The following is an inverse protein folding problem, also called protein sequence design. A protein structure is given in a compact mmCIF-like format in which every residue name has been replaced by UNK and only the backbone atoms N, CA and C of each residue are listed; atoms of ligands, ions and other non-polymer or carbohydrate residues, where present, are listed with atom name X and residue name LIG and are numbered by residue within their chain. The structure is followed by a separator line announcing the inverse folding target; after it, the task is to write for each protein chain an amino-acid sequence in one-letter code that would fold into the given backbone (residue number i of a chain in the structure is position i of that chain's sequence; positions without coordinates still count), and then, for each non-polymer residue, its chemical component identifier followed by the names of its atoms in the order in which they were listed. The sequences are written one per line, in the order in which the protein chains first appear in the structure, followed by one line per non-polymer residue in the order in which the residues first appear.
data_IF_135022404071
#
_entry.id   IF_135022404071
#
_cell.length_a   1.000
_cell.length_b   1.000
_cell.length_c   1.000
_cell.angle_alpha   90.00
_cell.angle_beta   90.00
_cell.angle_gamma   90.00
#
_symmetry.space_group_name_H-M   'P 1'
#
loop_
_entity.id
_entity.type
_entity.pdbx_description
1 polymer ?
#
# COMPACT_ATOMS: atom_id res chain seq x y z
N UNK A 1 26.89 30.97 -2.67
CA UNK A 1 25.83 31.76 -2.51
C UNK A 1 24.89 30.85 -3.59
N UNK A 2 25.84 31.20 -5.27
CA UNK A 2 25.00 30.61 -6.40
C UNK A 2 24.11 29.03 -6.48
N UNK A 3 25.21 28.54 -5.72
CA UNK A 3 25.10 26.85 -6.11
C UNK A 3 24.13 26.49 -4.85
N UNK A 4 23.78 27.53 -3.50
CA UNK A 4 22.53 27.23 -2.66
C UNK A 4 20.94 27.01 -3.55
N UNK A 5 21.07 27.98 -4.05
CA UNK A 5 20.26 28.39 -4.83
C UNK A 5 19.74 27.83 -5.98
N UNK A 6 20.92 27.20 -6.83
CA UNK A 6 20.44 26.13 -7.61
C UNK A 6 20.17 24.76 -7.24
N UNK A 7 20.74 24.39 -5.87
CA UNK A 7 20.55 23.01 -5.59
C UNK A 7 19.07 23.30 -4.61
N UNK A 8 18.59 24.19 -3.87
CA UNK A 8 17.03 24.75 -3.67
C UNK A 8 16.06 24.82 -4.66
N UNK A 9 16.48 25.29 -6.13
CA UNK A 9 15.60 24.83 -7.29
C UNK A 9 15.47 23.78 -7.48
N UNK A 10 16.27 22.79 -7.75
CA UNK A 10 16.82 21.53 -8.22
C UNK A 10 15.88 20.82 -6.97
N UNK A 11 16.35 20.84 -6.01
CA UNK A 11 15.29 20.25 -4.58
C UNK A 11 13.46 20.48 -4.88
N UNK A 12 13.22 21.56 -4.96
CA UNK A 12 11.71 21.92 -5.34
C UNK A 12 11.25 21.27 -6.44
N UNK A 13 12.02 21.34 -7.62
CA UNK A 13 11.79 20.53 -9.23
C UNK A 13 11.42 19.24 -9.01
N UNK A 14 12.39 18.78 -8.46
CA UNK A 14 12.23 17.12 -7.80
C UNK A 14 10.99 16.96 -7.01
N UNK A 15 10.63 18.01 -5.64
CA UNK A 15 10.05 17.60 -5.22
C UNK A 15 8.21 17.75 -5.52
N UNK A 16 8.02 18.06 -6.67
CA UNK A 16 7.12 18.59 -7.64
C UNK A 16 7.16 17.41 -8.43
N UNK A 17 8.12 16.76 -8.85
CA UNK A 17 8.05 15.53 -9.75
C UNK A 17 7.65 14.23 -9.09
N UNK A 18 8.22 14.27 -8.12
CA UNK A 18 7.60 13.14 -6.77
C UNK A 18 6.31 13.37 -6.98
N UNK A 19 5.74 14.61 -6.00
CA UNK A 19 4.01 14.71 -5.62
C UNK A 19 3.23 14.09 -6.68
N UNK A 20 3.68 14.44 -8.14
CA UNK A 20 3.07 14.39 -9.53
C UNK A 20 2.77 12.79 -9.94
N UNK A 21 3.95 12.15 -9.81
CA UNK A 21 3.86 10.53 -9.69
C UNK A 21 3.62 9.46 -9.04
N UNK A 22 3.51 10.01 -7.71
CA UNK A 22 2.68 9.45 -6.74
C UNK A 22 1.08 9.48 -6.57
N UNK A 23 1.04 11.06 -7.30
CA UNK A 23 -0.66 11.42 -7.18
C UNK A 23 -1.08 10.70 -8.46
N UNK A 24 -0.45 10.16 -10.01
CA UNK A 24 -0.76 9.30 -11.03
C UNK A 24 -0.67 8.09 -10.76
N UNK A 25 -0.07 7.40 -10.23
CA UNK A 25 0.21 6.05 -9.17
C UNK A 25 -0.98 5.70 -8.43
N UNK A 26 -1.07 6.69 -7.17
CA UNK A 26 -2.44 6.56 -6.62
C UNK A 26 -3.49 6.51 -7.49
N UNK A 27 -4.06 7.58 -8.60
CA UNK A 27 -5.33 7.53 -9.54
C UNK A 27 -5.10 6.28 -10.74
N UNK A 28 -4.32 5.76 -10.91
CA UNK A 28 -4.51 4.58 -11.66
C UNK A 28 -4.68 3.60 -10.71
N UNK A 29 -4.11 3.17 -10.10
CA UNK A 29 -4.23 1.89 -9.07
C UNK A 29 -5.24 2.21 -8.61
N UNK A 30 -6.35 3.36 -8.30
CA UNK A 30 -7.64 3.46 -8.14
C UNK A 30 -8.77 2.86 -8.99
N UNK A 31 -8.37 3.44 -10.73
CA UNK A 31 -9.12 3.14 -11.46
C UNK A 31 -8.79 1.83 -12.10
N UNK A 32 -7.97 1.13 -11.52
CA UNK A 32 -8.25 -0.49 -11.92
C UNK A 32 -8.61 -0.80 -10.46
N UNK A 33 -8.84 -1.24 -9.44
CA UNK A 33 -9.82 -1.55 -8.42
C UNK A 33 -10.98 -1.35 -8.82
N UNK A 34 -11.53 0.02 -9.30
CA UNK A 34 -13.00 0.70 -9.76
C UNK A 34 -13.85 -0.35 -10.48
N UNK A 35 -12.57 -0.87 -11.68
CA UNK A 35 -12.72 -1.15 -13.22
C UNK A 35 -13.38 -2.75 -12.61
N UNK A 36 -12.69 -3.27 -11.19
CA UNK A 36 -13.12 -4.86 -11.30
C UNK A 36 -14.59 -5.31 -10.83
N UNK A 37 -15.00 -3.56 -10.43
CA UNK A 37 -16.59 -4.19 -9.65
C UNK A 37 -16.90 -4.25 -8.66
N UNK A 38 -15.66 -4.37 -7.43
CA UNK A 38 -15.80 -5.66 -6.18
C UNK A 38 -16.67 -4.49 -5.41
N UNK A 39 -17.41 -5.12 -4.77
CA UNK A 39 -17.92 -4.26 -3.25
C UNK A 39 -17.60 -4.95 -2.14
N UNK A 40 -17.30 -4.60 -1.00
CA UNK A 40 -17.19 -5.29 0.25
C UNK A 40 -18.49 -5.41 0.46
N UNK A 41 -17.83 -6.58 0.68
CA UNK A 41 -19.35 -7.73 1.37
C UNK A 41 -19.90 -6.92 2.39
N UNK A 42 -21.33 -7.09 3.07
CA UNK A 42 -22.16 -6.98 3.58
C UNK A 42 -22.25 -6.78 4.94
N UNK A 43 -21.58 -7.92 5.26
CA UNK A 43 -20.83 -8.99 6.50
C UNK A 43 -19.27 -8.51 7.22
N UNK A 44 -18.72 -7.58 6.53
CA UNK A 44 -17.42 -7.15 6.76
C UNK A 44 -17.68 -6.23 7.77
N UNK A 45 -17.05 -6.55 8.65
CA UNK A 45 -16.62 -5.96 10.35
C UNK A 45 -15.91 -5.16 10.65
N UNK A 46 -14.86 -4.91 9.38
CA UNK A 46 -13.76 -3.89 9.66
C UNK A 46 -13.97 -2.62 9.37
N UNK A 47 -13.18 -1.90 10.36
CA UNK A 47 -13.79 -0.84 11.10
C UNK A 47 -14.50 -0.56 11.48
N UNK A 48 -15.65 -1.39 12.21
CA UNK A 48 -17.36 -1.41 12.71
C UNK A 48 -18.26 -1.14 11.75
N UNK A 49 -17.42 -1.99 10.28
CA UNK A 49 -18.65 -2.29 9.01
C UNK A 49 -18.78 -0.77 8.28
N UNK A 50 -17.74 0.49 8.54
CA UNK A 50 -17.82 1.54 7.72
C UNK A 50 -17.72 1.28 6.19
N UNK A 51 -17.32 0.09 5.69
CA UNK A 51 -16.92 -0.16 4.33
C UNK A 51 -18.04 -1.35 3.58
N UNK A 52 -18.90 -1.54 4.44
CA UNK A 52 -19.97 -2.52 4.12
C UNK A 52 -21.11 -1.89 3.39
N UNK A 53 -20.56 -2.32 1.87
CA UNK A 53 -21.16 -2.31 0.58
C UNK A 53 -20.89 -1.14 -0.35
N UNK A 54 -19.57 -0.74 0.21
CA UNK A 54 -18.68 0.38 -0.63
C UNK A 54 -17.91 -0.56 -1.80
N UNK A 55 -17.31 0.13 -2.91
CA UNK A 55 -17.15 -0.36 -4.08
C UNK A 55 -15.53 -0.13 -3.24
N UNK A 56 -14.60 -1.19 -4.01
CA UNK A 56 -13.35 -1.26 -3.77
C UNK A 56 -12.49 -0.35 -4.96
N UNK A 57 -12.45 0.94 -4.16
CA UNK A 57 -11.62 1.90 -4.62
C UNK A 57 -10.64 2.37 -4.41
N UNK A 58 -10.76 1.97 -2.69
CA UNK A 58 -9.46 2.56 -2.40
C UNK A 58 -8.36 1.59 -1.19
N UNK A 59 -7.24 2.02 -0.38
CA UNK A 59 -6.38 1.15 0.46
C UNK A 59 -7.25 1.00 1.52
N UNK A 60 -8.14 1.46 2.25
CA UNK A 60 -8.70 0.85 2.86
C UNK A 60 -10.16 0.14 2.48
N UNK A 61 -10.83 0.30 1.41
CA UNK A 61 -11.88 -0.54 0.73
C UNK A 61 -11.42 -1.91 0.49
N UNK A 62 -10.02 -1.87 -0.06
CA UNK A 62 -9.32 -2.96 -0.12
C UNK A 62 -8.66 -3.97 0.32
N UNK A 63 -8.65 -3.32 2.06
CA UNK A 63 -8.03 -4.02 2.98
C UNK A 63 -9.55 -4.88 3.55
N UNK A 64 -10.54 -3.89 3.60
CA UNK A 64 -11.71 -4.82 3.86
C UNK A 64 -12.26 -5.48 3.13
N UNK A 65 -12.43 -5.48 1.69
CA UNK A 65 -12.27 -6.62 0.83
C UNK A 65 -11.85 -7.91 1.75
N UNK A 66 -10.54 -7.51 1.70
CA UNK A 66 -9.02 -8.59 1.72
C UNK A 66 -9.33 -9.50 3.02
N UNK A 67 -9.88 -8.31 4.23
CA UNK A 67 -10.38 -9.55 5.32
C UNK A 67 -10.96 -10.41 4.97
N UNK A 68 -12.54 -9.29 4.41
CA UNK A 68 -13.56 -10.39 4.45
C UNK A 68 -13.36 -11.31 3.47
N UNK A 69 -12.81 -11.41 2.61
CA UNK A 69 -12.35 -12.86 1.69
C UNK A 69 -11.94 -14.18 2.80
N UNK A 70 -10.99 -13.28 3.47
CA UNK A 70 -10.34 -14.12 4.86
C UNK A 70 -11.21 -15.08 5.65
N UNK A 71 -12.27 -14.31 6.19
CA UNK A 71 -13.15 -14.52 7.30
C UNK A 71 -14.37 -15.90 6.31
N UNK A 72 -14.37 -15.26 4.99
CA UNK A 72 -15.54 -16.63 3.93
C UNK A 72 -14.38 -17.45 3.72
N UNK A 73 -13.50 -17.50 3.54
CA UNK A 73 -12.33 -18.63 3.09
C UNK A 73 -12.56 -19.44 5.04
N UNK A 74 -11.99 -19.07 5.85
CA UNK A 74 -11.84 -19.71 7.05
C UNK A 74 -12.82 -20.27 7.52
N UNK A 75 -14.07 -19.52 7.38
CA UNK A 75 -15.50 -20.15 7.39
C UNK A 75 -15.79 -21.30 6.78
N UNK A 76 -15.06 -21.23 5.33
CA UNK A 76 -15.46 -22.42 4.61
C UNK A 76 -14.64 -23.54 4.43
N UNK A 77 -13.26 -23.43 5.41
CA UNK A 77 -12.54 -24.44 5.77
C UNK A 77 -12.86 -25.11 7.17
N UNK A 78 -13.60 -24.49 8.04
CA UNK A 78 -13.77 -24.60 9.00
C UNK A 78 -12.39 -24.42 10.07
N UNK A 79 -11.75 -22.95 9.61
CA UNK A 79 -10.60 -22.71 10.28
C UNK A 79 -9.14 -23.39 10.09
N UNK A 80 -9.29 -24.27 8.96
CA UNK A 80 -8.19 -25.16 8.30
C UNK A 80 -7.56 -24.25 7.79
N UNK A 81 -6.15 -24.11 7.59
CA UNK A 81 -5.33 -23.34 6.51
C UNK A 81 -5.14 -24.58 5.29
N UNK A 82 -4.40 -23.92 4.15
CA UNK A 82 -4.15 -24.96 3.05
C UNK A 82 -3.35 -25.93 3.47
N UNK A 83 -2.53 -25.98 4.37
CA UNK A 83 -1.48 -26.63 4.62
C UNK A 83 -2.36 -27.97 5.26
N UNK A 84 -2.87 -27.81 5.99
CA UNK A 84 -3.56 -28.67 7.18
C UNK A 84 -4.69 -29.55 6.38
N UNK A 85 -5.07 -28.31 5.32
CA UNK A 85 -6.42 -29.23 4.47
C UNK A 85 -5.60 -30.13 3.61
N UNK A 86 -4.56 -30.12 2.82
CA UNK A 86 -3.84 -31.05 2.41
C UNK A 86 -3.10 -31.90 2.64
N UNK A 87 -2.85 -31.95 4.20
CA UNK A 87 -2.24 -33.15 5.49
C UNK A 87 -3.93 -33.58 5.49
N UNK A 88 -5.01 -33.45 5.92
CA UNK A 88 -6.02 -34.46 5.85
C UNK A 88 -6.72 -34.43 4.74
N UNK A 89 -6.48 -34.30 3.52
CA UNK A 89 -6.52 -34.50 2.07
C UNK A 89 -5.75 -35.85 1.80
N UNK A 90 -4.43 -36.01 2.26
CA UNK A 90 -3.80 -37.11 1.99
C UNK A 90 -4.07 -38.46 3.28
N UNK A 91 -4.61 -37.91 4.53
CA UNK A 91 -4.92 -39.09 6.03
C UNK A 91 -5.87 -39.68 5.12
N UNK A 92 -7.26 -38.77 4.77
CA UNK A 92 -8.11 -39.41 4.11
C UNK A 92 -8.09 -39.82 2.95
N UNK A 93 -7.49 -40.03 2.44
CA UNK A 93 -6.62 -40.95 0.98
C UNK A 93 -6.16 -42.24 1.26
N UNK A 94 -5.10 -41.93 1.96
CA UNK A 94 -4.38 -43.07 2.75
C UNK A 94 -5.38 -43.66 3.41
N UNK A 95 -6.57 -43.25 4.23
CA UNK A 95 -7.27 -43.97 4.71
C UNK A 95 -8.82 -44.86 3.99
N UNK A 96 -8.30 -44.67 2.57
CA UNK A 96 -9.18 -45.41 1.31
C UNK A 96 -10.64 -44.10 1.60
N UNK A 97 -10.96 -43.02 2.25
CA UNK A 97 -12.04 -41.85 2.40
C UNK A 97 -11.96 -41.42 1.19
N UNK A 98 -12.00 -41.77 0.48
CA UNK A 98 -11.91 -40.49 -0.94
C UNK A 98 -13.15 -39.69 -1.18
N UNK A 99 -14.29 -39.77 -0.89
CA UNK A 99 -15.14 -38.63 -0.52
C UNK A 99 -14.62 -38.01 0.59
N UNK A 100 -14.33 -37.65 1.22
CA UNK A 100 -13.36 -36.34 2.09
C UNK A 100 -12.44 -36.03 1.79
N UNK A 101 -11.27 -37.36 1.42
CA UNK A 101 -10.22 -36.55 0.24
C UNK A 101 -10.46 -35.65 -0.68
N UNK A 102 -11.41 -35.59 -1.50
CA UNK A 102 -12.39 -35.02 -2.10
C UNK A 102 -13.06 -33.49 -1.77
N UNK A 103 -13.61 -33.47 -0.59
CA UNK A 103 -14.10 -32.37 0.20
C UNK A 103 -12.85 -31.47 0.67
N UNK A 104 -12.20 -32.23 1.33
CA UNK A 104 -11.02 -31.26 1.86
C UNK A 104 -9.92 -30.93 0.48
N UNK A 105 -9.66 -31.33 -0.14
CA UNK A 105 -9.07 -31.20 -1.43
C UNK A 105 -9.93 -29.35 -2.11
N UNK A 106 -11.41 -30.07 -2.15
CA UNK A 106 -12.50 -28.55 -2.46
C UNK A 106 -12.51 -27.18 -1.68
N UNK A 107 -12.54 -27.51 -0.13
CA UNK A 107 -11.99 -26.72 0.85
C UNK A 107 -10.43 -26.01 0.67
N UNK A 108 -9.28 -26.39 -0.01
CA UNK A 108 -8.12 -25.99 -0.10
C UNK A 108 -8.23 -25.36 -1.27
N UNK A 109 -8.83 -25.90 -1.89
CA UNK A 109 -8.82 -24.72 -3.69
C UNK A 109 -9.74 -23.47 -3.08
N UNK A 110 -10.58 -23.30 -2.32
CA UNK A 110 -10.86 -22.59 -2.26
C UNK A 110 -10.06 -21.25 -1.12
N UNK A 111 -9.42 -22.15 -0.08
CA UNK A 111 -8.72 -21.49 0.93
C UNK A 111 -7.42 -20.35 -0.53
N UNK A 112 -6.75 -21.47 -0.98
CA UNK A 112 -5.59 -21.23 -2.11
C UNK A 112 -6.26 -19.74 -2.89
N UNK A 113 -8.10 -19.95 -3.26
CA UNK A 113 -7.70 -18.78 -4.16
C UNK A 113 -8.07 -17.56 -3.34
N UNK A 114 -8.74 -17.98 -1.84
CA UNK A 114 -8.92 -16.59 -0.91
C UNK A 114 -7.63 -16.26 -0.87
N UNK A 115 -6.66 -16.59 -0.49
CA UNK A 115 -5.59 -16.23 -0.29
C UNK A 115 -4.57 -15.36 -1.94
N UNK A 116 -5.01 -15.64 -2.93
CA UNK A 116 -4.56 -15.26 -4.21
C UNK A 116 -5.43 -13.67 -4.02
N UNK A 117 -6.36 -13.99 -4.52
CA UNK A 117 -7.56 -12.71 -4.04
C UNK A 117 -6.83 -11.25 -3.21
N UNK A 118 -6.31 -11.91 -1.79
CA UNK A 118 -6.02 -11.11 -0.71
C UNK A 118 -4.89 -10.35 -1.16
N UNK A 119 -4.04 -11.60 -1.74
CA UNK A 119 -2.58 -10.66 -2.34
C UNK A 119 -2.24 -10.13 -3.23
N UNK A 120 -3.16 -9.91 -3.94
CA UNK A 120 -3.58 -8.93 -5.41
C UNK A 120 -4.23 -7.63 -4.75
N UNK A 121 -4.92 -7.95 -3.78
CA UNK A 121 -5.55 -6.44 -2.96
C UNK A 121 -5.13 -6.11 -2.05
N UNK A 122 -3.99 -6.91 -1.05
CA UNK A 122 -3.01 -6.29 -0.16
C UNK A 122 -1.38 -5.69 -1.29
N UNK A 123 -1.39 -5.97 -2.09
CA UNK A 123 -0.38 -5.71 -3.52
C UNK A 123 -1.05 -3.91 -3.70
N UNK A 124 -2.62 -4.20 -3.76
CA UNK A 124 -2.72 -2.25 -4.29
C UNK A 124 -2.66 -1.90 -3.06
N UNK A 125 -2.83 -2.19 -1.74
CA UNK A 125 -3.06 -1.50 -0.35
C UNK A 125 -1.59 -0.95 -0.61
N UNK A 126 -0.70 -1.68 -0.58
CA UNK A 126 0.89 -1.80 -0.67
C UNK A 126 1.41 -0.59 -1.66
N UNK A 127 0.49 -0.38 -2.85
CA UNK A 127 0.83 0.62 -4.24
C UNK A 127 0.51 1.43 -3.94
N UNK A 128 -0.79 1.55 -3.21
CA UNK A 128 -1.12 3.11 -2.52
C UNK A 128 -0.39 3.94 -0.81
N UNK A 129 0.13 2.89 0.11
CA UNK A 129 1.34 2.94 0.80
C UNK A 129 2.56 3.70 0.50
N UNK A 130 3.03 3.03 -0.79
CA UNK A 130 4.12 3.62 -1.37
C UNK A 130 4.25 5.08 -2.37
N UNK A 131 2.82 5.31 -3.09
CA UNK A 131 2.44 6.44 -3.71
C UNK A 131 2.17 7.42 -2.70
N UNK A 132 1.55 7.29 -1.51
CA UNK A 132 1.92 8.23 0.00
C UNK A 132 2.81 8.79 0.03
N UNK A 133 3.42 7.26 0.51
CA UNK A 133 5.34 7.50 0.74
C UNK A 133 6.08 8.75 -0.25
N UNK A 134 5.73 8.26 -1.53
CA UNK A 134 6.64 9.32 -2.81
C UNK A 134 6.00 10.47 -2.70
N UNK A 135 5.07 11.02 -2.22
CA UNK A 135 4.14 12.39 -2.33
C UNK A 135 4.55 13.18 -1.03
N UNK A 136 4.82 12.46 0.46
CA UNK A 136 5.49 12.64 1.43
C UNK A 136 6.58 13.31 1.35
N UNK A 137 7.28 12.36 0.69
CA UNK A 137 8.85 12.76 0.75
C UNK A 137 8.83 13.89 -0.29
N UNK A 138 8.02 13.97 -1.88
CA UNK A 138 8.18 15.25 -2.53
C UNK A 138 7.54 16.36 -1.78
N UNK A 139 7.16 16.22 -0.74
CA UNK A 139 6.38 17.47 0.09
C UNK A 139 7.89 17.83 0.85
N UNK A 140 8.51 17.02 1.38
CA UNK A 140 9.55 17.19 2.55
C UNK A 140 10.76 18.10 1.44
N UNK A 141 11.25 17.32 0.43
CA UNK A 141 12.57 17.46 -0.54
C UNK A 141 11.51 18.77 -1.16
N UNK A 142 10.98 19.48 -1.32
CA UNK A 142 10.35 20.89 -1.89
C UNK A 142 10.46 21.31 -0.57
N UNK A 143 9.70 21.41 0.84
CA UNK A 143 10.33 22.25 1.81
C UNK A 143 11.60 22.61 2.26
N UNK A 144 12.72 21.60 1.94
CA UNK A 144 14.09 22.04 1.94
C UNK A 144 14.29 22.67 1.14
N UNK A 145 13.97 22.22 -0.47
CA UNK A 145 14.63 23.42 -1.41
C UNK A 145 14.48 24.99 -1.16
N UNK A 146 13.08 24.99 -0.30
CA UNK A 146 11.69 26.27 -0.49
C UNK A 146 12.78 26.93 1.14
N UNK A 147 13.40 26.34 1.94
CA UNK A 147 14.48 26.60 2.83
C UNK A 147 15.95 27.42 2.76
N UNK A 148 16.27 26.44 1.46
CA UNK A 148 17.48 26.26 0.99
C UNK A 148 17.80 28.01 -0.23
N UNK A 149 16.42 28.13 -0.64
CA UNK A 149 16.54 29.30 -1.52
C UNK A 149 16.19 30.71 -1.05
N UNK A 150 15.60 29.89 0.57
CA UNK A 150 15.49 31.61 1.63
C UNK A 150 16.83 31.46 2.16
N UNK A 151 17.73 31.29 2.16
CA UNK A 151 19.03 31.50 2.92
C UNK A 151 19.60 32.80 2.40
N UNK A 152 19.80 34.04 3.27
CA UNK A 152 20.70 34.96 3.03
C UNK A 152 21.76 34.86 2.72
N UNK A 153 22.98 35.74 2.34
CA UNK A 153 24.42 35.84 2.74
C UNK A 153 25.10 35.99 4.15
N UNK A 154 25.61 35.60 4.71
CA UNK A 154 26.15 36.49 5.79
C UNK A 154 27.34 37.52 5.31
N UNK A 155 27.17 38.60 5.56
CA UNK A 155 27.90 39.35 5.13
C UNK A 155 29.19 39.21 5.57
N UNK A 156 30.66 38.91 5.41
CA UNK A 156 31.65 38.93 6.72
C UNK A 156 31.73 40.41 6.95
N UNK A 157 32.05 40.69 8.01
CA UNK A 157 32.61 41.99 8.47
C UNK A 157 33.72 42.06 8.13
N UNK A 158 34.42 42.54 7.34
CA UNK A 158 35.83 42.67 6.91
C UNK A 158 36.65 43.69 7.80
N UNK A 159 36.98 43.29 9.07
CA UNK A 159 37.67 43.97 9.89
C UNK A 159 39.12 44.73 9.09
N UNK A 160 38.68 46.06 9.04
CA UNK A 160 39.65 47.65 8.42
C UNK A 160 40.75 47.04 9.26
N UNK A 161 42.12 46.64 9.03
CA UNK A 161 43.70 46.71 9.20
C UNK A 161 43.59 48.08 9.96
N UNK A 162 43.46 48.48 11.09
CA UNK A 162 44.14 49.54 11.60
C UNK A 162 45.68 49.36 11.18
N UNK A 163 45.93 50.33 10.40
CA UNK A 163 47.81 50.84 10.37
C UNK A 163 48.33 51.46 11.52
N UNK A 164 48.68 51.46 11.92
CA UNK A 164 49.24 51.89 13.82
C UNK A 164 50.63 52.64 12.56
N UNK A 165 50.68 53.49 12.71
CA UNK A 165 51.71 54.75 11.70
C UNK A 165 52.83 54.65 12.92
#
# INVERSE_FOLDING_TARGET
MKATKIVGILSIVAGIVMIVAGALTWGMVGSQLKAEKITVPGDSQFMGGAYAGKEVAGPLTAYAQADAINMHAMKASEGKTYAELGALATEAKEAGDTAKAEEYQAQRNTVMNGSFLRASLFSSVIAYGVAALVIGLGLIVGLIGWALTSMKPVVAETVEEVKVV
#
